data_IF_993266416347
#
_entry.id   IF_993266416347
#
_cell.length_a   1.000
_cell.length_b   1.000
_cell.length_c   1.000
_cell.angle_alpha   90.00
_cell.angle_beta   90.00
_cell.angle_gamma   90.00
#
_symmetry.space_group_name_H-M   'P 1'
#
loop_
_entity.id
_entity.type
_entity.pdbx_description
1 polymer ?
#
# COMPACT_ATOMS: atom_id res chain seq x y z
N UNK A 1 7.11 4.33 27.82
CA UNK A 1 6.59 4.89 26.29
C UNK A 1 5.56 4.81 26.05
N UNK A 2 5.05 5.36 25.54
CA UNK A 2 3.51 5.69 25.23
C UNK A 2 3.07 4.61 24.53
N UNK A 3 2.27 3.52 25.16
CA UNK A 3 1.31 2.07 24.06
C UNK A 3 1.13 2.53 22.84
N UNK A 4 0.67 3.78 22.50
CA UNK A 4 0.27 4.18 21.10
C UNK A 4 1.66 4.01 20.30
N UNK A 5 2.92 4.21 20.43
CA UNK A 5 3.64 4.57 19.81
C UNK A 5 4.39 3.16 19.05
N UNK A 6 4.22 2.24 20.52
CA UNK A 6 4.57 0.69 20.00
C UNK A 6 3.41 -0.22 19.12
N UNK A 7 2.50 0.52 19.67
CA UNK A 7 1.01 0.16 18.30
C UNK A 7 1.33 0.02 16.73
N UNK A 8 1.93 1.51 16.73
CA UNK A 8 1.59 2.50 15.56
C UNK A 8 2.92 1.27 15.06
N UNK A 9 4.28 1.05 15.70
CA UNK A 9 5.41 0.32 14.97
C UNK A 9 5.08 -0.62 14.92
N UNK A 10 4.49 -1.77 15.25
CA UNK A 10 4.03 -3.03 15.39
C UNK A 10 3.28 -2.92 14.17
N UNK A 11 2.08 -2.35 13.61
CA UNK A 11 1.33 -2.48 12.94
C UNK A 11 2.27 -1.92 11.44
N UNK A 12 3.05 -0.96 11.32
CA UNK A 12 4.00 -0.14 10.11
C UNK A 12 4.80 -1.80 10.19
N UNK A 13 5.39 -2.22 11.23
CA UNK A 13 6.20 -3.46 10.89
C UNK A 13 5.50 -4.96 9.87
N UNK A 14 3.99 -4.65 10.48
CA UNK A 14 3.19 -5.81 9.68
C UNK A 14 3.32 -6.02 8.24
N UNK A 15 2.56 -4.38 7.74
CA UNK A 15 2.65 -3.51 6.68
C UNK A 15 3.92 -4.09 5.96
N UNK A 16 4.68 -3.52 6.18
CA UNK A 16 6.12 -3.53 5.80
C UNK A 16 6.60 -4.77 5.59
N UNK A 17 6.52 -6.04 6.45
CA UNK A 17 6.39 -7.39 6.26
C UNK A 17 5.89 -7.74 4.86
N UNK A 18 4.22 -7.50 4.65
CA UNK A 18 3.66 -7.97 3.51
C UNK A 18 4.07 -7.08 2.70
N UNK A 19 4.33 -6.03 2.44
CA UNK A 19 4.70 -4.95 1.05
C UNK A 19 6.37 -5.59 1.00
N UNK A 20 6.81 -5.85 1.72
CA UNK A 20 8.31 -6.35 1.29
C UNK A 20 7.94 -7.87 0.47
N UNK A 21 7.04 -8.44 0.65
CA UNK A 21 6.68 -9.92 -0.20
C UNK A 21 6.09 -9.88 -0.91
N UNK A 22 5.09 -8.61 -1.21
CA UNK A 22 3.93 -8.55 -2.25
C UNK A 22 5.60 -7.87 -3.71
N UNK A 23 6.28 -6.87 -2.97
CA UNK A 23 7.80 -7.00 -3.88
C UNK A 23 8.44 -7.55 -4.48
N UNK A 24 8.85 -8.79 -3.65
CA UNK A 24 9.83 -9.78 -3.88
C UNK A 24 8.94 -10.48 -5.03
N UNK A 25 7.65 -10.83 -4.69
CA UNK A 25 7.09 -11.43 -5.96
C UNK A 25 6.90 -10.75 -7.16
N UNK A 26 6.65 -9.51 -7.01
CA UNK A 26 6.40 -8.98 -8.38
C UNK A 26 7.20 -8.33 -9.16
N UNK A 27 8.72 -8.44 -8.27
CA UNK A 27 10.12 -8.18 -8.59
C UNK A 27 11.01 -8.97 -9.27
N UNK A 28 10.56 -10.10 -8.13
CA UNK A 28 12.14 -11.25 -8.83
C UNK A 28 11.24 -12.52 -8.84
N UNK A 29 10.19 -12.48 -8.83
CA UNK A 29 9.37 -14.19 -8.95
C UNK A 29 9.05 -14.40 -10.05
N UNK A 30 7.71 -12.87 -10.32
CA UNK A 30 7.53 -12.83 -11.83
C UNK A 30 7.95 -11.10 -11.98
N UNK A 31 9.04 -10.58 -12.51
CA UNK A 31 9.79 -9.13 -12.47
C UNK A 31 8.53 -8.35 -13.05
N UNK A 32 8.25 -7.85 -12.78
CA UNK A 32 7.98 -6.16 -13.39
C UNK A 32 8.85 -6.02 -14.49
N UNK A 33 8.82 -6.00 -15.59
CA UNK A 33 10.04 -6.04 -16.86
C UNK A 33 9.83 -4.10 -17.05
N UNK A 34 10.33 -3.58 -16.78
CA UNK A 34 10.10 -1.76 -17.19
C UNK A 34 10.34 -1.85 -19.19
N UNK A 35 11.18 -3.11 -19.98
CA UNK A 35 10.86 -3.00 -21.31
C UNK A 35 9.48 -3.65 -21.88
N UNK A 36 9.11 -4.60 -20.58
CA UNK A 36 7.85 -5.38 -20.96
C UNK A 36 6.41 -3.67 -21.08
N UNK A 37 6.49 -3.09 -19.99
CA UNK A 37 5.91 -1.82 -19.91
C UNK A 37 6.15 -0.99 -20.70
N UNK A 38 7.16 -0.49 -21.26
CA UNK A 38 7.44 0.62 -22.25
C UNK A 38 7.00 -0.76 -24.12
N UNK A 39 7.38 -1.85 -23.80
CA UNK A 39 6.92 -2.36 -25.01
C UNK A 39 5.45 -2.59 -25.22
N UNK A 40 4.07 -2.40 -24.35
CA UNK A 40 3.05 -2.49 -24.30
C UNK A 40 2.26 -1.16 -24.81
N UNK A 41 3.27 -0.09 -24.82
CA UNK A 41 3.01 0.92 -25.29
C UNK A 41 3.63 1.04 -27.00
N UNK A 42 4.70 0.55 -27.25
CA UNK A 42 5.17 0.54 -28.89
C UNK A 42 4.18 -0.96 -29.52
N UNK A 43 3.50 -1.19 -28.96
CA UNK A 43 2.73 -2.67 -29.81
C UNK A 43 1.97 -2.09 -31.43
N UNK A 44 1.91 -2.89 -32.25
CA UNK A 44 1.08 -2.63 -32.99
C UNK A 44 0.21 -3.77 -33.61
N UNK A 45 -1.07 -3.96 -33.23
CA UNK A 45 -2.02 -2.66 -32.92
C UNK A 45 -1.95 -2.26 -31.65
N UNK A 46 -2.30 -0.86 -31.41
CA UNK A 46 -2.05 -0.66 -29.49
C UNK A 46 -2.92 -1.46 -29.15
N UNK A 47 -2.23 -2.52 -27.86
CA UNK A 47 -3.20 -3.20 -27.11
C UNK A 47 -3.70 -2.25 -26.00
N UNK A 48 -3.30 -1.49 -25.43
CA UNK A 48 -3.51 -0.87 -24.29
C UNK A 48 -3.20 0.97 -24.51
N UNK A 49 -3.84 1.70 -23.54
CA UNK A 49 -3.83 2.81 -23.83
C UNK A 49 -2.76 3.84 -22.24
N UNK A 50 -2.32 3.07 -21.59
CA UNK A 50 -2.20 3.41 -20.23
C UNK A 50 -1.88 2.55 -19.37
N UNK A 51 -0.85 2.51 -19.05
CA UNK A 51 0.01 1.24 -18.07
C UNK A 51 0.60 2.09 -16.51
N UNK A 52 0.28 1.59 -15.52
CA UNK A 52 0.40 2.08 -14.38
C UNK A 52 1.59 1.02 -13.66
N UNK A 53 1.89 1.64 -12.51
CA UNK A 53 2.91 0.84 -11.65
C UNK A 53 2.24 1.40 -9.98
N UNK A 54 1.33 0.59 -9.73
CA UNK A 54 0.29 1.40 -8.72
C UNK A 54 0.54 0.14 -7.29
N UNK A 55 0.77 1.04 -6.07
CA UNK A 55 0.92 1.06 -4.71
C UNK A 55 -0.30 1.03 -4.40
N UNK A 56 -1.55 0.24 -3.48
CA UNK A 56 -2.54 0.53 -3.19
C UNK A 56 -2.48 1.36 -1.70
N UNK A 57 -1.80 1.38 -1.01
CA UNK A 57 -1.40 1.95 0.32
C UNK A 57 0.82 2.21 0.30
N UNK A 58 0.58 3.61 0.90
CA UNK A 58 1.93 4.60 1.10
C UNK A 58 1.97 4.02 3.09
N UNK A 59 2.96 3.82 3.17
CA UNK A 59 3.46 3.48 4.51
C UNK A 59 3.84 4.35 5.04
N UNK A 60 4.53 5.41 4.54
CA UNK A 60 5.07 6.84 4.55
C UNK A 60 3.85 7.45 5.10
N UNK A 61 2.41 7.20 4.80
CA UNK A 61 1.59 8.60 4.26
C UNK A 61 1.33 9.47 3.05
N UNK A 62 2.24 10.25 3.16
CA UNK A 62 2.09 11.35 1.57
C UNK A 62 3.36 10.55 0.86
N UNK A 63 2.92 10.82 -0.46
CA UNK A 63 4.01 10.08 -1.77
C UNK A 63 5.42 10.93 -0.95
N UNK A 64 5.70 12.30 -1.24
CA UNK A 64 6.64 13.17 -0.73
C UNK A 64 7.66 12.32 0.27
N UNK A 65 6.99 11.51 0.75
CA UNK A 65 7.52 10.88 2.69
C UNK A 65 8.31 9.18 1.80
N UNK A 66 7.30 9.02 0.84
CA UNK A 66 8.10 7.52 0.13
C UNK A 66 9.49 7.39 0.21
N UNK A 67 10.24 6.46 0.86
CA UNK A 67 11.83 6.22 1.28
C UNK A 67 11.90 5.07 0.91
N UNK A 68 10.95 4.28 0.49
CA UNK A 68 11.30 2.68 0.07
C UNK A 68 12.18 2.44 -0.75
N UNK A 69 13.65 2.10 -0.90
CA UNK A 69 14.54 2.02 -2.20
C UNK A 69 14.21 0.82 -2.85
N UNK A 70 13.41 0.09 -3.24
CA UNK A 70 13.50 -1.29 -3.25
C UNK A 70 13.15 -0.67 -4.97
N UNK A 71 11.93 -0.38 -5.14
CA UNK A 71 11.30 -0.13 -6.53
C UNK A 71 12.27 1.47 -6.95
N UNK A 72 12.88 1.79 -6.48
CA UNK A 72 13.58 3.47 -6.69
C UNK A 72 14.94 2.66 -7.85
N UNK A 73 14.69 1.43 -8.45
CA UNK A 73 16.03 0.95 -9.48
C UNK A 73 15.58 1.24 -10.45
N UNK A 74 14.02 1.30 -10.48
CA UNK A 74 13.22 1.03 -12.32
C UNK A 74 12.43 2.74 -12.43
N UNK A 75 11.93 3.21 -11.27
CA UNK A 75 11.20 4.14 -11.38
C UNK A 75 11.21 5.36 -10.24
N UNK A 76 11.17 6.61 -10.49
CA UNK A 76 11.29 7.63 -9.62
C UNK A 76 9.52 7.28 -8.90
N UNK A 77 9.92 7.17 -7.93
CA UNK A 77 8.62 6.72 -6.80
C UNK A 77 7.79 7.79 -6.51
N UNK A 78 8.57 9.31 -6.34
CA UNK A 78 7.61 10.41 -6.00
C UNK A 78 7.43 11.42 -7.59
N UNK A 79 7.97 11.33 -7.94
CA UNK A 79 8.06 12.23 -8.95
C UNK A 79 7.44 11.71 -10.42
N UNK A 80 7.55 10.46 -11.13
CA UNK A 80 6.78 9.49 -11.93
C UNK A 80 5.66 9.30 -11.92
N UNK A 81 4.83 9.76 -13.16
CA UNK A 81 3.41 10.19 -12.86
C UNK A 81 2.77 8.55 -13.61
N UNK A 82 3.43 7.77 -13.95
CA UNK A 82 2.89 6.22 -14.34
C UNK A 82 2.87 5.55 -12.64
N UNK A 83 3.53 6.05 -11.72
CA UNK A 83 3.26 5.36 -10.03
C UNK A 83 2.27 5.89 -9.75
N UNK A 84 1.48 5.08 -9.36
CA UNK A 84 -0.21 5.86 -8.34
C UNK A 84 0.47 5.12 -7.02
N UNK A 85 0.12 5.81 -5.52
CA UNK A 85 0.29 5.76 -4.51
C UNK A 85 -0.66 5.70 -3.81
N UNK A 86 -1.60 4.94 -3.09
CA UNK A 86 -2.76 5.14 -1.93
C UNK A 86 -3.78 5.89 -2.64
N UNK A 87 -4.09 7.19 -2.08
CA UNK A 87 -5.01 8.21 -3.15
C UNK A 87 -5.19 7.86 -4.46
N UNK A 88 -3.98 8.51 -5.38
CA UNK A 88 -3.62 8.35 -6.94
C UNK A 88 -4.17 6.77 -7.26
N UNK A 89 -4.24 6.12 -6.45
CA UNK A 89 -4.40 4.88 -7.20
C UNK A 89 -5.78 4.37 -7.13
N UNK A 90 -6.26 4.36 -6.13
CA UNK A 90 -7.87 4.35 -5.86
C UNK A 90 -8.61 5.64 -6.74
N UNK A 91 -8.25 6.79 -6.34
CA UNK A 91 -8.88 7.78 -7.01
C UNK A 91 -8.85 8.05 -8.71
N UNK A 92 -7.92 7.28 -9.16
CA UNK A 92 -7.62 6.42 -10.79
C UNK A 92 -8.63 5.66 -11.41
N UNK A 93 -9.15 4.39 -10.30
CA UNK A 93 -9.35 3.21 -10.39
C UNK A 93 -11.51 3.78 -10.22
N UNK A 94 -11.49 4.15 -9.03
CA UNK A 94 -12.80 4.53 -8.94
C UNK A 94 -13.45 5.58 -8.88
N UNK A 95 -13.13 6.75 -9.36
CA UNK A 95 -13.04 8.40 -9.15
C UNK A 95 -12.89 9.32 -7.90
N UNK A 96 -13.38 10.21 -7.61
CA UNK A 96 -13.44 11.26 -6.43
C UNK A 96 -13.98 10.82 -5.45
N UNK A 97 -12.98 10.68 -4.49
CA UNK A 97 -13.31 10.32 -2.80
C UNK A 97 -13.39 8.83 -2.53
N UNK A 98 -13.37 8.06 -3.52
CA UNK A 98 -13.26 6.53 -3.71
C UNK A 98 -12.14 6.28 -2.52
N UNK A 99 -10.73 6.57 -2.37
CA UNK A 99 -9.78 6.00 -1.25
C UNK A 99 -10.48 6.27 0.33
N UNK A 100 -11.29 7.78 0.24
CA UNK A 100 -11.65 8.15 1.28
C UNK A 100 -13.00 7.08 1.98
N UNK A 101 -13.84 6.83 0.84
CA UNK A 101 -14.71 5.84 1.09
C UNK A 101 -13.89 4.30 1.46
N UNK A 102 -13.45 3.83 0.88
CA UNK A 102 -12.88 2.81 0.96
C UNK A 102 -12.15 2.76 2.56
N UNK A 103 -11.37 3.47 2.91
CA UNK A 103 -10.98 3.82 4.09
C UNK A 103 -11.83 3.90 5.53
N UNK A 104 -13.14 4.73 4.57
CA UNK A 104 -14.34 4.58 5.69
C UNK A 104 -14.96 3.01 6.32
N UNK A 105 -15.14 2.60 4.82
CA UNK A 105 -15.75 1.18 5.23
C UNK A 105 -14.35 0.19 5.88
N UNK A 106 -13.14 0.26 5.75
CA UNK A 106 -12.44 -0.52 6.41
C UNK A 106 -12.10 -0.05 7.51
N UNK A 107 -12.50 1.13 8.10
CA UNK A 107 -12.61 1.69 9.38
C UNK A 107 -13.45 1.03 10.33
N UNK A 108 -15.04 0.97 9.99
CA UNK A 108 -16.28 0.63 10.13
C UNK A 108 -15.58 -1.23 10.43
N UNK A 109 -15.11 -1.69 9.59
CA UNK A 109 -14.84 -3.07 9.85
C UNK A 109 -13.60 -3.07 11.09
N UNK A 110 -12.79 -2.21 11.01
CA UNK A 110 -11.77 -2.51 11.66
C UNK A 110 -11.38 -2.97 13.18
N UNK A 111 -12.65 -2.23 13.76
CA UNK A 111 -12.82 -2.62 15.14
C UNK A 111 -12.68 -3.88 15.62
N UNK A 112 -13.65 -4.94 14.62
CA UNK A 112 -13.30 -6.71 14.82
C UNK A 112 -12.02 -7.27 14.28
N UNK A 113 -11.39 -6.60 13.48
CA UNK A 113 -10.26 -7.12 12.62
C UNK A 113 -8.99 -6.50 13.35
N UNK A 114 -8.79 -5.62 14.53
CA UNK A 114 -8.23 -5.58 15.62
C UNK A 114 -8.12 -5.82 16.70
N UNK A 115 -9.45 -6.70 16.96
CA UNK A 115 -9.66 -7.16 18.22
C UNK A 115 -9.22 -8.68 17.77
N UNK A 116 -9.43 -9.44 16.79
CA UNK A 116 -8.87 -10.77 16.21
C UNK A 116 -7.54 -10.57 16.22
N UNK A 117 -7.06 -9.59 15.45
CA UNK A 117 -5.18 -9.90 15.31
C UNK A 117 -4.61 -9.37 16.88
N UNK A 118 -5.30 -8.79 17.99
CA UNK A 118 -4.79 -8.86 19.33
C UNK A 118 -4.58 -10.28 19.93
N UNK A 119 -5.36 -10.51 19.97
CA UNK A 119 -6.15 -12.28 20.25
C UNK A 119 -5.60 -13.61 19.43
N UNK A 120 -5.98 -13.61 18.54
CA UNK A 120 -5.83 -14.60 17.81
C UNK A 120 -4.44 -14.65 16.80
N UNK A 121 -3.59 -13.43 16.72
CA UNK A 121 -2.49 -13.59 16.25
C UNK A 121 -1.26 -13.43 16.98
N UNK A 122 -1.50 -12.26 17.76
CA UNK A 122 -0.59 -11.54 18.82
C UNK A 122 -0.73 -12.71 20.11
N UNK A 123 -1.58 -13.11 20.53
CA UNK A 123 -2.11 -13.95 21.69
C UNK A 123 -2.02 -12.93 23.01
N UNK A 124 -2.45 -11.20 22.94
CA UNK A 124 -2.25 -10.69 24.09
C UNK A 124 -4.00 -10.02 23.80
N UNK A 125 -4.56 -9.27 25.20
CA UNK A 125 -5.47 -8.14 25.25
C UNK A 125 -5.35 -7.04 24.31
N UNK A 126 -5.90 -6.21 24.05
CA UNK A 126 -5.81 -4.91 23.46
C UNK A 126 -5.73 -4.32 24.41
N UNK A 127 -4.60 -3.22 24.49
CA UNK A 127 -4.27 -2.19 25.15
C UNK A 127 -5.44 -1.30 25.39
N UNK A 128 -5.76 -0.89 26.57
CA UNK A 128 -6.83 0.58 26.38
C UNK A 128 -6.76 1.47 25.22
N UNK A 129 -7.68 1.51 24.44
CA UNK A 129 -7.62 2.70 23.69
C UNK A 129 -7.24 2.42 22.28
N UNK A 130 -6.73 1.18 22.26
CA UNK A 130 -6.17 0.60 21.44
C UNK A 130 -6.97 0.20 19.78
N UNK A 131 -8.17 -0.01 20.46
CA UNK A 131 -9.41 -0.15 19.78
C UNK A 131 -9.91 1.18 18.82
N UNK A 132 -9.77 2.35 19.54
CA UNK A 132 -10.42 3.38 18.78
C UNK A 132 -9.79 3.80 17.70
N UNK A 133 -8.27 3.13 17.03
CA UNK A 133 -7.65 3.97 16.25
C UNK A 133 -8.52 3.70 14.52
N UNK A 134 -8.24 4.41 13.98
CA UNK A 134 -8.95 5.09 12.93
C UNK A 134 -7.79 4.80 11.66
N UNK A 135 -7.70 3.99 10.63
CA UNK A 135 -6.99 4.99 9.76
C UNK A 135 -7.38 6.14 8.77
#
# INVERSE_FOLDING_TARGET
MDNSEEMKSAIQSVIKQMMDKVMENALLKDPFIPEKHQRLYSMEPKQIDEAYFALPYNPYGQKENYSWSFPARWFNMKEDKVVLIGDEFWEKIGGLGTYQAFISAVNEIGQEYKNRIYREFLGIEPPTGALDFTL
#
